data_IF_965130401170
#
_entry.id   IF_965130401170
#
_cell.length_a   1.000
_cell.length_b   1.000
_cell.length_c   1.000
_cell.angle_alpha   90.00
_cell.angle_beta   90.00
_cell.angle_gamma   90.00
#
_symmetry.space_group_name_H-M   'P 1'
#
loop_
_entity.id
_entity.type
_entity.pdbx_description
1 polymer ?
#
# COMPACT_ATOMS: atom_id res chain seq x y z
N UNK A 1 23.35 -9.92 16.78
CA UNK A 1 21.73 -10.00 16.79
C UNK A 1 21.13 -10.23 15.65
N UNK A 2 19.91 -11.14 16.37
CA UNK A 2 19.29 -11.67 15.31
C UNK A 2 18.39 -10.27 14.43
N UNK A 3 18.54 -10.08 13.49
CA UNK A 3 17.39 -8.62 12.60
C UNK A 3 16.05 -8.56 12.73
N UNK A 4 14.80 -10.07 12.93
CA UNK A 4 14.14 -9.97 13.50
C UNK A 4 13.52 -9.88 14.72
N UNK A 5 12.34 -9.04 14.47
CA UNK A 5 11.63 -9.08 15.62
C UNK A 5 10.30 -10.28 15.65
N UNK A 6 10.87 -10.63 16.46
CA UNK A 6 9.70 -12.55 16.73
C UNK A 6 8.81 -12.51 18.24
N UNK A 7 9.11 -10.83 18.97
CA UNK A 7 8.59 -11.29 19.90
C UNK A 7 6.81 -10.08 19.94
N UNK A 8 7.23 -9.07 19.26
CA UNK A 8 6.37 -8.07 19.49
C UNK A 8 5.93 -7.77 20.72
N UNK A 9 4.44 -7.75 20.29
CA UNK A 9 3.80 -7.50 22.37
C UNK A 9 3.52 -8.55 23.05
N UNK A 10 4.12 -9.92 22.19
CA UNK A 10 3.93 -10.87 23.35
C UNK A 10 2.66 -11.20 23.60
N UNK A 11 2.44 -11.43 25.16
CA UNK A 11 1.21 -12.25 25.36
C UNK A 11 0.15 -11.52 25.87
N UNK A 12 0.03 -10.55 26.03
CA UNK A 12 -0.21 -9.21 26.90
C UNK A 12 -0.57 -7.69 25.60
N UNK A 13 -1.09 -7.68 24.95
CA UNK A 13 -1.07 -7.05 23.92
C UNK A 13 -1.61 -5.44 24.88
N UNK A 14 -0.81 -4.09 24.19
CA UNK A 14 -1.56 -2.97 25.09
C UNK A 14 -2.81 -2.73 24.73
N UNK A 15 -3.59 -2.17 24.80
CA UNK A 15 -5.24 -1.85 24.51
C UNK A 15 -5.33 -0.37 23.67
N UNK A 16 -5.58 -0.67 22.65
CA UNK A 16 -4.98 0.27 21.84
C UNK A 16 -5.75 1.89 22.37
N UNK A 17 -6.80 1.64 22.66
CA UNK A 17 -7.39 3.10 23.30
C UNK A 17 -8.02 3.54 22.01
N UNK A 18 -8.83 3.27 20.98
CA UNK A 18 -9.09 3.79 19.60
C UNK A 18 -10.09 5.15 20.48
N UNK A 19 -10.52 6.31 19.29
CA UNK A 19 -11.24 6.87 19.12
C UNK A 19 -12.32 6.27 19.68
N UNK A 20 -13.30 7.28 20.77
CA UNK A 20 -14.65 7.42 20.88
C UNK A 20 -15.33 5.34 21.37
N UNK A 21 -14.32 4.69 22.05
CA UNK A 21 -13.86 3.80 22.59
C UNK A 21 -14.20 2.26 21.61
N UNK A 22 -13.58 2.84 20.28
CA UNK A 22 -13.98 1.63 19.13
C UNK A 22 -13.30 0.26 19.40
N UNK A 23 -14.18 -0.93 19.59
CA UNK A 23 -13.49 -2.28 19.42
C UNK A 23 -12.78 -2.93 18.21
N UNK A 24 -12.70 -2.04 17.27
CA UNK A 24 -11.66 -2.09 16.22
C UNK A 24 -11.56 -0.56 15.37
N UNK A 25 -10.25 -0.83 14.43
CA UNK A 25 -10.09 0.43 13.60
C UNK A 25 -9.97 -0.14 11.89
N UNK A 26 -10.65 0.08 11.30
CA UNK A 26 -10.65 -0.58 10.14
C UNK A 26 -10.29 0.57 9.15
N UNK A 27 -9.72 0.28 8.34
CA UNK A 27 -8.59 0.95 7.31
C UNK A 27 -8.93 0.42 5.68
N UNK A 28 -9.57 1.59 4.92
CA UNK A 28 -9.96 1.12 3.88
C UNK A 28 -8.68 1.25 2.80
N UNK A 29 -7.67 0.34 1.91
CA UNK A 29 -6.77 1.00 1.16
C UNK A 29 -7.05 0.69 0.11
N UNK A 30 -6.63 1.75 -1.20
CA UNK A 30 -6.66 1.65 -2.50
C UNK A 30 -5.56 1.79 -2.79
N UNK A 31 -4.50 0.48 -2.76
CA UNK A 31 -3.69 0.49 -3.80
C UNK A 31 -4.00 1.48 -5.47
N UNK A 32 -3.51 2.36 -6.01
CA UNK A 32 -3.56 3.42 -7.55
C UNK A 32 -1.64 3.02 -8.01
N UNK A 33 -1.99 2.10 -8.85
CA UNK A 33 -0.79 1.66 -9.42
C UNK A 33 -0.36 1.97 -10.89
N UNK A 34 -1.46 1.73 -11.69
CA UNK A 34 -1.87 1.75 -12.89
C UNK A 34 -0.93 2.78 -13.87
N UNK A 35 0.04 2.18 -14.33
CA UNK A 35 1.08 3.42 -15.21
C UNK A 35 2.15 3.34 -14.38
N UNK A 36 1.92 2.79 -13.11
CA UNK A 36 3.59 2.55 -12.40
C UNK A 36 4.31 1.08 -12.71
N UNK A 37 3.65 0.39 -13.33
CA UNK A 37 4.57 -1.33 -13.57
C UNK A 37 5.64 -1.23 -14.38
N UNK A 38 6.72 -2.42 -14.50
CA UNK A 38 7.24 -2.29 -15.38
C UNK A 38 6.48 -2.67 -16.57
N UNK A 39 7.71 -1.50 -17.48
CA UNK A 39 6.72 -1.11 -19.08
C UNK A 39 8.28 -1.13 -19.69
N UNK A 40 8.09 -1.30 -20.78
CA UNK A 40 9.15 -0.80 -22.15
C UNK A 40 9.23 0.21 -22.02
N UNK A 41 8.07 1.08 -22.07
CA UNK A 41 7.98 2.47 -22.45
C UNK A 41 8.67 3.07 -21.57
N UNK A 42 8.58 3.01 -20.25
CA UNK A 42 9.81 3.52 -18.63
C UNK A 42 10.93 3.00 -18.98
N UNK A 43 11.70 2.59 -20.17
CA UNK A 43 13.49 2.05 -20.03
C UNK A 43 13.54 0.68 -19.36
N UNK A 44 12.36 -0.37 -19.09
CA UNK A 44 12.42 -1.66 -18.84
C UNK A 44 12.81 -2.57 -19.48
N UNK A 45 13.85 -3.46 -19.10
CA UNK A 45 13.74 -4.77 -20.00
C UNK A 45 12.86 -5.54 -20.62
N UNK A 46 11.70 -5.41 -19.92
CA UNK A 46 10.38 -6.19 -20.01
C UNK A 46 8.58 -5.72 -19.55
N UNK A 47 7.89 -5.84 -19.89
CA UNK A 47 6.41 -5.40 -19.38
C UNK A 47 6.38 -6.44 -18.29
N UNK A 48 5.75 -5.65 -17.58
CA UNK A 48 4.46 -6.27 -16.46
C UNK A 48 4.07 -7.53 -16.76
N UNK A 49 4.05 -8.88 -16.00
CA UNK A 49 2.80 -9.97 -16.37
C UNK A 49 2.08 -10.36 -15.23
N UNK A 50 1.89 -9.63 -13.85
CA UNK A 50 1.02 -9.39 -13.05
C UNK A 50 -0.14 -9.74 -13.53
N UNK A 51 -1.27 -10.26 -13.46
CA UNK A 51 -2.89 -10.14 -13.77
C UNK A 51 -2.73 -11.01 -14.99
N UNK A 52 -1.70 -11.53 -15.78
CA UNK A 52 -1.85 -12.08 -17.14
C UNK A 52 -2.85 -13.34 -17.01
N UNK A 53 -3.50 -13.55 -17.80
CA UNK A 53 -4.45 -14.73 -18.20
C UNK A 53 -3.64 -16.08 -18.08
N UNK A 54 -2.09 -15.70 -18.01
CA UNK A 54 -1.50 -17.22 -18.17
C UNK A 54 -0.46 -16.91 -16.09
N UNK A 55 -0.70 -18.63 -16.01
CA UNK A 55 0.00 -18.38 -14.47
C UNK A 55 1.51 -17.98 -14.94
N UNK A 56 2.35 -17.67 -14.46
CA UNK A 56 3.72 -17.21 -14.09
C UNK A 56 4.21 -16.99 -15.62
N UNK A 57 3.90 -16.43 -16.61
CA UNK A 57 4.63 -16.04 -17.70
C UNK A 57 5.87 -15.28 -18.28
N UNK A 58 6.68 -15.84 -19.16
CA UNK A 58 7.40 -14.60 -19.13
C UNK A 58 7.13 -13.72 -19.32
N UNK A 59 8.42 -12.53 -19.48
CA UNK A 59 7.89 -10.53 -19.19
C UNK A 59 8.32 -10.76 -21.09
N UNK A 60 7.88 -9.76 -21.83
CA UNK A 60 8.26 -9.89 -23.46
C UNK A 60 9.27 -8.91 -23.33
N UNK A 61 10.49 -8.53 -23.90
CA UNK A 61 11.09 -6.89 -23.99
C UNK A 61 10.94 -6.24 -25.30
N UNK A 62 9.04 -6.36 -25.11
CA UNK A 62 8.08 -5.35 -26.35
C UNK A 62 6.89 -5.20 -24.83
N UNK A 63 6.29 -4.17 -25.92
CA UNK A 63 4.68 -3.78 -25.26
C UNK A 63 3.88 -5.18 -25.10
N UNK A 64 2.82 -5.30 -24.17
CA UNK A 64 1.93 -6.18 -23.96
C UNK A 64 0.67 -5.48 -24.38
N UNK A 65 0.27 -5.44 -25.16
CA UNK A 65 -1.04 -4.55 -25.56
C UNK A 65 -2.16 -5.17 -24.41
N UNK A 66 -2.59 -6.73 -24.62
CA UNK A 66 -3.33 -7.45 -23.40
C UNK A 66 -3.20 -6.70 -22.20
N UNK A 67 -1.94 -6.86 -21.58
CA UNK A 67 -1.40 -6.28 -20.49
C UNK A 67 -1.72 -5.21 -20.13
N UNK A 68 -1.49 -3.72 -21.05
CA UNK A 68 -1.35 -2.71 -21.23
C UNK A 68 -3.32 -2.34 -20.70
N UNK A 69 -4.25 -2.98 -21.46
CA UNK A 69 -5.78 -2.85 -21.60
C UNK A 69 -6.42 -4.03 -20.03
N UNK A 70 -5.28 -4.70 -19.48
CA UNK A 70 -5.76 -4.40 -18.30
C UNK A 70 -5.37 -3.84 -17.19
N UNK A 71 -4.41 -3.41 -17.34
CA UNK A 71 -4.13 -2.26 -16.35
C UNK A 71 -4.69 -0.66 -16.70
N UNK A 72 -5.02 -0.34 -17.65
CA UNK A 72 -5.99 0.72 -18.04
C UNK A 72 -6.73 0.54 -17.47
N UNK A 73 -8.07 -0.54 -17.80
CA UNK A 73 -9.28 -0.88 -17.29
C UNK A 73 -8.87 -0.31 -15.58
N UNK A 74 -8.35 -0.76 -14.90
CA UNK A 74 -8.46 -0.24 -13.62
C UNK A 74 -8.36 1.56 -13.34
N UNK A 75 -7.65 2.13 -14.22
CA UNK A 75 -7.72 3.64 -14.41
C UNK A 75 -8.48 4.25 -14.63
N UNK A 76 -9.30 3.07 -16.10
CA UNK A 76 -10.19 4.44 -16.72
C UNK A 76 -11.74 4.09 -16.27
N UNK A 77 -11.71 3.05 -15.71
CA UNK A 77 -13.04 2.47 -14.95
C UNK A 77 -13.22 1.93 -13.55
N UNK A 78 -12.44 1.10 -12.99
CA UNK A 78 -12.78 0.28 -11.76
C UNK A 78 -12.43 0.95 -10.83
N UNK A 79 -11.02 2.29 -11.23
CA UNK A 79 -11.11 3.07 -9.91
C UNK A 79 -12.97 3.68 -9.59
N UNK A 80 -12.77 4.37 -10.44
CA UNK A 80 -14.17 5.42 -10.85
C UNK A 80 -15.54 4.51 -9.65
N UNK A 81 -15.22 3.07 -10.17
CA UNK A 81 -16.61 2.49 -9.23
C UNK A 81 -16.17 2.28 -7.81
N UNK A 82 -15.11 1.98 -7.57
CA UNK A 82 -14.70 1.89 -5.85
C UNK A 82 -14.88 3.78 -5.54
N UNK A 83 -14.32 4.22 -6.23
CA UNK A 83 -14.71 5.54 -5.61
C UNK A 83 -16.22 6.33 -5.35
N UNK A 84 -17.35 5.50 -6.20
CA UNK A 84 -18.82 5.67 -6.14
C UNK A 84 -19.33 5.48 -4.96
N UNK A 85 -19.14 3.51 -4.61
CA UNK A 85 -19.25 3.31 -3.61
C UNK A 85 -18.75 3.83 -2.50
N UNK A 86 -17.26 4.22 -2.21
CA UNK A 86 -16.87 5.24 -1.08
C UNK A 86 -18.09 6.08 -0.56
N UNK A 87 -17.99 6.79 -1.81
CA UNK A 87 -18.61 8.52 -1.68
C UNK A 87 -20.08 8.04 -1.25
N UNK A 88 -20.86 7.31 -1.79
CA UNK A 88 -21.93 6.79 -1.71
C UNK A 88 -22.31 6.18 0.05
N UNK A 89 -21.52 5.75 0.69
CA UNK A 89 -21.39 5.36 1.89
C UNK A 89 -20.77 6.53 2.58
N UNK A 90 -20.30 7.34 2.17
CA UNK A 90 -19.16 8.21 3.27
C UNK A 90 -18.01 8.05 4.02
N UNK A 91 -17.36 6.76 3.38
CA UNK A 91 -15.99 5.95 4.03
C UNK A 91 -15.32 7.03 3.52
N UNK A 92 -14.21 7.07 4.53
CA UNK A 92 -12.47 7.39 4.04
C UNK A 92 -12.05 6.15 3.42
N UNK A 93 -10.74 6.76 2.44
CA UNK A 93 -10.16 6.10 2.11
C UNK A 93 -8.35 6.22 2.56
N UNK A 94 -7.80 5.54 2.67
CA UNK A 94 -6.03 5.57 2.26
C UNK A 94 -5.62 5.35 0.74
N UNK A 95 -5.37 5.77 -0.07
CA UNK A 95 -5.01 5.93 -1.18
C UNK A 95 -3.60 5.76 -1.20
N UNK A 96 -2.45 4.29 -1.86
CA UNK A 96 -1.40 3.98 -1.26
C UNK A 96 -1.25 4.57 -3.32
N UNK A 97 -1.10 5.67 -3.07
CA UNK A 97 -0.40 5.71 -4.39
C UNK A 97 0.76 5.97 -4.93
N UNK A 98 1.32 5.47 -6.38
CA UNK A 98 2.13 5.36 -7.11
C UNK A 98 2.49 6.45 -7.70
N UNK A 99 3.53 7.56 -7.34
CA UNK A 99 3.81 8.79 -7.79
C UNK A 99 3.60 9.18 -8.88
N UNK A 100 4.43 8.20 -10.59
CA UNK A 100 4.01 7.88 -12.08
C UNK A 100 2.50 7.90 -12.20
N UNK A 101 1.58 6.73 -11.43
CA UNK A 101 0.40 6.69 -12.01
C UNK A 101 -0.27 7.58 -11.27
N UNK A 102 -0.44 8.58 -10.69
CA UNK A 102 -1.19 10.02 -10.22
C UNK A 102 -0.88 10.48 -11.46
N UNK A 103 0.65 10.99 -11.55
CA UNK A 103 0.92 12.20 -12.42
C UNK A 103 0.24 11.64 -13.93
N UNK A 104 0.01 10.80 -14.47
CA UNK A 104 -0.40 10.26 -15.38
C UNK A 104 -2.13 10.35 -15.61
N UNK A 105 -2.67 10.56 -14.63
CA UNK A 105 -4.00 10.53 -13.91
C UNK A 105 -4.45 11.38 -12.95
N UNK A 106 -4.19 13.02 -13.31
CA UNK A 106 -4.34 13.82 -12.88
C UNK A 106 -5.63 14.72 -12.02
N UNK A 107 -6.77 13.95 -13.43
CA UNK A 107 -8.07 14.06 -12.67
C UNK A 107 -8.58 12.98 -11.35
N UNK A 108 -7.89 12.23 -11.69
CA UNK A 108 -8.54 11.19 -10.13
C UNK A 108 -7.70 11.43 -8.89
N UNK A 109 -6.69 11.95 -9.16
CA UNK A 109 -5.69 12.31 -8.35
C UNK A 109 -6.50 13.66 -7.39
N UNK A 110 -7.09 14.70 -8.30
CA UNK A 110 -8.25 16.04 -7.63
C UNK A 110 -9.55 15.28 -7.34
N UNK A 111 -10.27 14.00 -7.81
CA UNK A 111 -11.20 13.58 -7.13
C UNK A 111 -10.09 12.83 -5.92
N UNK A 112 -9.59 12.56 -5.31
CA UNK A 112 -9.14 11.92 -4.30
C UNK A 112 -9.31 13.17 -2.70
N UNK A 113 -8.51 13.87 -3.47
CA UNK A 113 -8.28 15.31 -2.40
C UNK A 113 -10.01 16.03 -2.46
N UNK A 114 -10.47 15.98 -3.28
CA UNK A 114 -11.95 16.57 -3.34
C UNK A 114 -13.03 15.79 -2.56
N UNK A 115 -12.99 14.12 -2.28
CA UNK A 115 -13.41 13.59 -1.74
C UNK A 115 -12.96 13.34 -0.02
N UNK A 116 -12.03 13.90 0.30
CA UNK A 116 -11.40 13.97 1.42
C UNK A 116 -10.40 12.65 1.57
N UNK A 117 -10.00 12.10 0.84
CA UNK A 117 -9.51 10.89 0.83
C UNK A 117 -8.20 11.04 1.25
N UNK A 118 -7.14 10.39 1.84
CA UNK A 118 -5.57 10.57 2.30
C UNK A 118 -4.63 9.88 1.31
N UNK A 119 -4.23 10.41 0.23
CA UNK A 119 -3.30 9.93 -0.44
C UNK A 119 -1.45 9.87 0.02
N UNK A 120 -1.13 8.60 0.67
CA UNK A 120 0.15 8.03 1.29
C UNK A 120 0.66 7.53 -0.19
N UNK A 121 2.29 8.11 0.05
CA UNK A 121 3.45 7.83 -1.27
C UNK A 121 3.28 6.08 -1.47
N UNK A 122 3.35 5.95 -2.26
CA UNK A 122 3.62 4.09 -2.76
C UNK A 122 4.72 4.55 -3.93
N UNK A 123 5.60 5.21 -3.19
CA UNK A 123 6.95 5.59 -4.09
C UNK A 123 6.74 6.13 -5.55
N UNK A 124 8.01 5.65 -6.48
CA UNK A 124 7.65 6.76 -8.21
C UNK A 124 7.06 5.38 -9.02
N UNK A 125 7.68 4.38 -8.53
CA UNK A 125 7.28 3.18 -9.52
C UNK A 125 7.02 2.20 -8.97
N UNK A 126 6.07 1.38 -9.34
CA UNK A 126 5.56 -0.45 -9.41
C UNK A 126 6.10 -1.49 -9.34
N UNK A 127 7.95 -1.44 -8.87
CA UNK A 127 8.71 -2.35 -9.09
C UNK A 127 9.27 -2.88 -7.89
N UNK A 128 10.12 -3.81 -8.08
CA UNK A 128 10.97 -4.27 -7.26
C UNK A 128 11.86 -3.45 -6.81
N UNK A 129 12.08 -2.85 -5.73
CA UNK A 129 13.40 -2.03 -5.62
C UNK A 129 14.18 -3.21 -4.76
N UNK A 130 14.44 -4.43 -4.69
CA UNK A 130 15.44 -4.97 -4.50
C UNK A 130 16.65 -5.47 -6.00
N UNK A 131 15.46 -5.30 -6.91
CA UNK A 131 16.30 -5.21 -8.37
C UNK A 131 17.50 -3.71 -8.62
N UNK A 132 17.58 -2.85 -7.73
CA UNK A 132 17.78 -1.44 -8.28
C UNK A 132 18.67 -0.81 -7.28
N UNK A 133 19.76 0.13 -7.16
CA UNK A 133 20.92 0.22 -6.38
C UNK A 133 19.85 1.52 -5.32
N UNK A 134 21.09 1.79 -4.63
CA UNK A 134 20.17 2.96 -3.70
C UNK A 134 19.95 4.11 -4.00
N UNK A 135 21.18 4.89 -5.01
CA UNK A 135 20.50 5.76 -5.73
C UNK A 135 19.26 5.76 -6.06
N UNK A 136 18.88 5.03 -7.10
CA UNK A 136 17.79 4.88 -7.91
C UNK A 136 16.37 5.18 -6.79
N UNK A 137 16.57 4.02 -5.62
CA UNK A 137 16.00 3.92 -5.08
C UNK A 137 15.39 5.38 -4.21
N UNK A 138 16.17 5.88 -3.67
CA UNK A 138 16.59 7.58 -3.08
C UNK A 138 15.47 8.44 -4.48
N UNK A 139 16.10 8.26 -5.45
CA UNK A 139 15.64 9.09 -6.31
C UNK A 139 14.15 8.74 -7.16
N UNK A 140 13.62 7.70 -6.68
CA UNK A 140 12.32 7.22 -7.02
C UNK A 140 11.53 7.88 -5.65
N UNK A 141 11.66 7.89 -4.35
CA UNK A 141 11.51 8.11 -2.95
C UNK A 141 11.15 9.59 -3.39
N UNK A 142 12.08 10.62 -4.04
CA UNK A 142 11.98 12.02 -4.32
C UNK A 142 11.13 12.30 -5.22
N UNK A 143 10.63 11.61 -6.02
CA UNK A 143 10.20 11.76 -7.11
C UNK A 143 8.48 11.44 -7.47
N UNK A 144 8.51 10.20 -6.46
CA UNK A 144 7.11 10.04 -6.09
C UNK A 144 6.46 11.06 -5.18
N UNK A 145 7.25 11.70 -4.04
CA UNK A 145 7.20 12.77 -2.81
C UNK A 145 6.88 14.15 -3.55
N UNK A 146 7.30 14.76 -4.95
CA UNK A 146 7.25 15.43 -5.44
C UNK A 146 6.46 15.80 -5.86
N UNK A 147 5.73 14.18 -7.23
CA UNK A 147 4.64 14.70 -7.57
C UNK A 147 3.39 14.39 -7.15
N UNK A 148 3.43 13.17 -6.02
CA UNK A 148 2.03 13.73 -5.10
C UNK A 148 2.25 15.29 -4.33
N UNK A 149 2.96 15.47 -4.04
CA UNK A 149 3.09 17.44 -3.46
C UNK A 149 2.27 18.38 -4.37
N UNK A 150 2.91 18.18 -5.42
CA UNK A 150 2.43 19.28 -6.66
C UNK A 150 1.07 18.77 -7.23
N UNK A 151 0.94 17.96 -7.26
CA UNK A 151 -0.33 17.58 -7.91
C UNK A 151 -1.62 17.77 -6.73
N UNK A 152 -1.40 17.35 -5.26
CA UNK A 152 -2.23 17.82 -4.26
C UNK A 152 -2.21 19.11 -3.70
N UNK A 153 -0.86 19.74 -3.46
CA UNK A 153 -0.71 20.90 -2.97
C UNK A 153 -0.21 20.25 -0.93
N UNK A 154 -0.01 19.23 -1.26
CA UNK A 154 -0.10 18.85 0.22
C UNK A 154 1.30 17.61 0.26
N UNK A 155 1.82 17.70 0.89
CA UNK A 155 3.23 16.35 1.58
C UNK A 155 2.38 15.54 1.89
N UNK A 156 2.64 14.17 1.53
CA UNK A 156 2.23 12.95 1.65
C UNK A 156 2.35 12.64 3.51
N UNK A 157 1.74 12.02 3.96
CA UNK A 157 2.11 11.80 5.18
C UNK A 157 2.57 10.07 6.00
N UNK A 158 1.78 9.77 5.10
CA UNK A 158 2.54 8.19 4.95
C UNK A 158 2.99 7.44 3.78
N UNK A 159 4.10 6.16 4.05
CA UNK A 159 4.75 5.52 3.22
C UNK A 159 4.23 4.38 3.23
N UNK A 160 3.95 3.71 1.73
CA UNK A 160 3.86 2.18 1.34
C UNK A 160 4.84 1.79 0.54
N UNK A 161 5.34 0.77 0.31
CA UNK A 161 6.48 0.35 -1.00
C UNK A 161 5.95 -0.83 -1.67
N UNK A 162 5.46 -2.11 -0.72
CA UNK A 162 4.93 -3.09 -1.49
C UNK A 162 6.16 -4.11 -1.57
N UNK A 163 6.74 -3.32 -2.69
CA UNK A 163 7.94 -4.62 -3.46
C UNK A 163 9.51 -3.50 -2.78
N UNK A 164 9.51 -3.75 -1.45
CA UNK A 164 10.56 -2.79 -0.73
C UNK A 164 11.96 -3.54 -1.10
N UNK A 165 13.02 -3.08 -0.47
CA UNK A 165 14.63 -3.52 -0.32
C UNK A 165 14.55 -3.66 1.40
N UNK A 166 15.33 -4.08 1.46
CA UNK A 166 16.32 -4.22 2.87
C UNK A 166 16.67 -2.89 2.98
N UNK A 167 16.53 -1.66 2.39
CA UNK A 167 17.19 -0.11 2.31
C UNK A 167 15.72 0.58 2.90
N UNK A 168 15.00 0.02 2.19
CA UNK A 168 13.37 0.94 1.94
C UNK A 168 13.39 2.14 3.39
N UNK A 169 13.22 1.19 4.23
CA UNK A 169 12.74 1.72 5.76
C UNK A 169 13.89 2.52 6.06
N UNK A 170 15.29 2.62 5.86
CA UNK A 170 16.41 3.49 6.16
C UNK A 170 16.06 4.85 5.29
N UNK A 171 15.62 4.36 4.29
CA UNK A 171 15.89 5.38 3.32
C UNK A 171 14.55 6.25 2.88
N UNK A 172 13.39 5.74 4.47
CA UNK A 172 12.12 6.23 4.41
C UNK A 172 12.46 6.95 5.45
N UNK A 173 13.26 6.57 6.71
CA UNK A 173 13.37 7.23 7.58
C UNK A 173 14.61 8.23 7.24
N UNK A 174 15.73 8.23 6.77
CA UNK A 174 16.44 9.35 5.86
C UNK A 174 15.64 10.31 5.31
N UNK A 175 15.10 10.19 4.42
CA UNK A 175 14.04 11.29 4.30
C UNK A 175 13.26 11.76 4.92
N UNK A 176 12.52 10.81 5.98
CA UNK A 176 11.87 11.98 7.28
C UNK A 176 10.64 12.44 6.71
N UNK A 177 10.24 13.28 7.94
CA UNK A 177 8.85 13.58 7.93
C UNK A 177 7.46 12.86 7.12
N UNK A 178 7.64 11.80 7.44
CA UNK A 178 6.38 10.62 7.09
C UNK A 178 6.12 10.26 9.27
N UNK A 179 4.34 10.48 9.37
CA UNK A 179 3.85 10.25 10.36
C UNK A 179 4.28 8.61 10.60
N UNK A 180 3.85 7.93 9.55
CA UNK A 180 3.53 6.41 9.43
C UNK A 180 4.50 5.70 8.13
N UNK A 181 4.62 4.42 8.52
CA UNK A 181 5.53 3.63 7.59
C UNK A 181 4.36 2.45 7.13
N UNK A 182 4.14 1.99 6.27
CA UNK A 182 2.84 1.06 6.31
C UNK A 182 3.44 -0.50 5.32
N UNK A 183 4.92 -0.54 5.31
CA UNK A 183 5.58 -1.53 4.62
C UNK A 183 6.34 -3.03 6.09
N UNK A 184 4.99 -3.21 6.78
CA UNK A 184 4.84 -4.10 7.52
C UNK A 184 3.62 -4.70 7.43
N UNK A 185 3.71 -6.25 8.08
CA UNK A 185 3.03 -7.38 7.81
C UNK A 185 3.01 -8.56 9.37
N UNK A 186 3.10 -7.69 10.00
CA UNK A 186 3.27 -8.65 11.06
C UNK A 186 3.21 -8.41 12.52
N UNK A 187 2.06 -7.29 12.72
CA UNK A 187 1.01 -7.26 13.83
C UNK A 187 -0.07 -6.80 13.51
N UNK A 188 -1.12 -6.80 14.69
CA UNK A 188 -2.35 -6.11 14.20
C UNK A 188 -2.54 -4.97 15.06
N UNK A 189 -1.67 -4.47 15.58
CA UNK A 189 -1.59 -2.99 16.45
C UNK A 189 -0.29 -2.22 15.49
N UNK A 190 -0.68 -0.59 15.56
CA UNK A 190 0.45 0.21 15.48
C UNK A 190 1.97 -0.40 16.63
N UNK A 191 3.01 0.09 16.35
CA UNK A 191 4.16 0.16 17.17
C UNK A 191 5.35 0.87 16.52
N UNK A 192 6.15 1.48 17.32
CA UNK A 192 7.19 1.99 17.61
C UNK A 192 8.42 1.87 17.20
N UNK A 193 9.06 2.11 16.05
CA UNK A 193 10.37 1.26 15.61
C UNK A 193 11.44 1.99 15.56
N UNK A 194 12.82 1.65 16.11
CA UNK A 194 13.67 2.42 16.08
C UNK A 194 14.83 2.43 15.08
N UNK A 195 14.39 3.25 14.07
CA UNK A 195 15.32 2.84 12.37
C UNK A 195 16.84 3.39 12.72
N UNK A 196 17.92 2.86 12.34
CA UNK A 196 19.15 3.46 12.15
C UNK A 196 19.36 4.15 10.56
N UNK A 197 19.50 5.27 10.86
CA UNK A 197 19.70 6.17 9.66
C UNK A 197 20.88 5.92 8.93
N UNK A 198 21.46 6.45 7.75
CA UNK A 198 22.40 6.24 6.91
C UNK A 198 24.07 7.05 8.06
N UNK A 199 23.77 8.48 8.23
CA UNK A 199 24.37 9.21 9.43
C UNK A 199 24.52 8.42 10.43
N UNK A 200 24.16 7.23 11.23
CA UNK A 200 24.68 6.29 12.20
C UNK A 200 23.43 6.88 13.43
N UNK A 201 22.67 7.87 13.17
CA UNK A 201 21.41 7.91 14.27
C UNK A 201 20.26 7.23 13.84
N UNK A 202 19.58 7.58 15.09
CA UNK A 202 18.73 6.33 15.23
C UNK A 202 17.45 7.51 15.46
N UNK A 203 16.24 7.04 14.18
CA UNK A 203 14.89 7.62 14.64
C UNK A 203 13.64 7.05 14.71
N UNK A 204 12.41 7.15 15.70
CA UNK A 204 11.87 6.12 16.02
C UNK A 204 10.84 6.87 14.37
N UNK A 205 9.75 5.47 13.77
CA UNK A 205 9.33 5.38 12.73
C UNK A 205 8.10 4.57 13.76
N UNK A 206 6.79 5.21 13.44
CA UNK A 206 5.65 4.90 13.72
C UNK A 206 5.39 3.62 12.24
N UNK A 207 5.17 2.42 12.56
CA UNK A 207 4.65 1.52 11.99
C UNK A 207 3.35 0.95 12.05
N UNK A 208 2.50 1.03 10.90
CA UNK A 208 0.79 1.17 10.57
C UNK A 208 1.13 -0.31 10.01
N UNK A 209 0.41 -1.61 10.61
CA UNK A 209 0.98 -2.69 9.75
C UNK A 209 -0.15 -2.98 8.56
N UNK A 210 -0.06 -3.51 7.82
CA UNK A 210 -1.29 -3.71 6.59
C UNK A 210 -1.33 -5.12 6.08
N UNK A 211 -2.70 -5.27 6.89
CA UNK A 211 -3.34 -6.83 6.86
C UNK A 211 -3.57 -7.20 5.45
N UNK A 212 -2.34 -8.20 4.94
CA UNK A 212 -2.20 -8.76 3.50
C UNK A 212 -3.13 -9.58 2.95
N UNK A 213 -3.68 -10.27 3.87
CA UNK A 213 -4.30 -11.39 3.38
C UNK A 213 -5.77 -11.27 3.31
N UNK A 214 -6.16 -10.17 4.00
CA UNK A 214 -7.46 -9.49 3.60
C UNK A 214 -7.19 -7.89 2.54
N UNK A 215 -6.73 -8.49 1.40
CA UNK A 215 -6.59 -7.80 0.22
C UNK A 215 -6.97 -8.35 -1.24
N UNK A 216 -7.46 -8.03 -1.96
CA UNK A 216 -8.02 -8.51 -3.62
C UNK A 216 -6.88 -8.87 -4.38
N UNK A 217 -5.95 -8.79 -4.07
CA UNK A 217 -4.59 -9.26 -4.92
C UNK A 217 -5.07 -10.75 -4.43
N UNK A 218 -5.54 -11.35 -3.76
CA UNK A 218 -5.76 -12.80 -3.49
C UNK A 218 -6.54 -13.66 -4.89
N UNK A 219 -6.92 -12.69 -5.67
CA UNK A 219 -8.01 -13.07 -6.47
C UNK A 219 -6.91 -13.39 -7.93
N UNK A 220 -5.60 -12.95 -7.55
CA UNK A 220 -4.75 -13.08 -8.68
C UNK A 220 -3.83 -14.26 -8.50
N UNK A 221 -3.61 -14.77 -6.70
CA UNK A 221 -3.05 -16.07 -6.56
C UNK A 221 -3.82 -17.24 -6.96
N UNK A 222 -2.66 -18.31 -7.47
CA UNK A 222 -3.51 -19.95 -7.23
C UNK A 222 -4.08 -20.51 -6.19
N UNK A 223 -3.83 -19.93 -4.92
CA UNK A 223 -4.52 -20.12 -3.87
C UNK A 223 -5.53 -19.18 -3.38
N UNK A 224 -5.99 -18.31 -4.33
CA UNK A 224 -6.55 -17.32 -3.77
C UNK A 224 -8.42 -17.70 -4.56
N UNK A 225 -8.86 -16.50 -4.11
CA UNK A 225 -10.47 -16.49 -4.30
C UNK A 225 -11.33 -16.66 -5.53
N UNK A 226 -11.97 -17.23 -5.71
CA UNK A 226 -12.81 -17.63 -6.77
C UNK A 226 -13.92 -16.79 -7.68
N UNK A 227 -14.23 -16.18 -6.47
CA UNK A 227 -15.71 -15.29 -6.22
C UNK A 227 -15.63 -14.39 -5.35
N UNK A 228 -16.52 -13.59 -5.14
CA UNK A 228 -16.97 -12.31 -4.53
C UNK A 228 -17.38 -12.72 -2.94
N UNK A 229 -17.96 -14.35 -3.33
CA UNK A 229 -18.30 -14.62 -1.51
C UNK A 229 -17.59 -14.98 -0.81
N UNK A 230 -16.33 -15.94 -0.85
CA UNK A 230 -15.72 -16.62 -0.11
C UNK A 230 -14.53 -14.98 0.21
N UNK A 231 -14.88 -13.98 -0.64
CA UNK A 231 -13.46 -12.96 0.18
C UNK A 231 -14.52 -12.40 0.93
N UNK A 232 -16.03 -11.96 0.37
CA UNK A 232 -16.58 -11.56 1.53
C UNK A 232 -16.90 -12.17 2.51
N UNK A 233 -17.03 -13.23 3.06
CA UNK A 233 -17.18 -14.20 4.00
C UNK A 233 -15.66 -14.04 4.92
N UNK A 234 -14.61 -14.24 4.20
CA UNK A 234 -13.18 -13.93 5.13
C UNK A 234 -13.17 -12.04 5.75
N UNK A 235 -13.48 -11.91 4.87
CA UNK A 235 -12.97 -10.26 5.57
C UNK A 235 -14.51 -10.03 6.89
N UNK A 236 -15.25 -10.59 6.52
CA UNK A 236 -16.42 -10.71 8.31
C UNK A 236 -16.34 -11.12 8.62
N UNK A 237 -15.58 -12.69 8.81
CA UNK A 237 -14.98 -13.42 9.97
C UNK A 237 -13.55 -12.98 10.35
N UNK A 238 -12.71 -12.17 9.56
CA UNK A 238 -11.45 -11.33 10.30
C UNK A 238 -12.00 -10.14 11.03
N UNK A 239 -13.09 -9.64 10.20
CA UNK A 239 -13.81 -8.24 11.52
C UNK A 239 -14.59 -8.45 12.69
N UNK A 240 -15.00 -9.44 12.38
CA UNK A 240 -16.33 -10.52 13.53
C UNK A 240 -14.98 -11.17 14.46
N UNK A 241 -13.93 -11.37 14.26
CA UNK A 241 -13.17 -12.03 15.32
C UNK A 241 -12.29 -11.38 16.19
N UNK A 242 -11.70 -10.21 15.47
CA UNK A 242 -10.94 -8.92 15.76
C UNK A 242 -12.40 -8.06 16.62
N UNK A 243 -13.11 -7.69 16.20
CA UNK A 243 -14.41 -6.96 16.98
C UNK A 243 -14.64 -7.62 18.28
N UNK A 244 -14.59 -8.92 17.95
CA UNK A 244 -14.83 -10.38 19.33
C UNK A 244 -14.58 -9.68 20.78
N UNK A 245 -12.60 -9.33 20.75
CA UNK A 245 -11.63 -9.55 21.08
C UNK A 245 -11.56 -7.85 21.34
N UNK A 246 -11.98 -7.02 20.85
CA UNK A 246 -12.26 -5.57 20.98
C UNK A 246 -12.57 -4.50 22.62
N UNK A 247 -13.33 -5.31 23.25
CA UNK A 247 -13.31 -5.41 24.48
C UNK A 247 -11.86 -5.25 25.47
N UNK A 248 -11.43 -6.15 25.39
CA UNK A 248 -9.87 -6.26 26.17
C UNK A 248 -8.38 -5.56 25.32
N UNK A 249 -8.75 -6.07 24.38
CA UNK A 249 -7.68 -5.98 23.67
C UNK A 249 -8.04 -5.45 21.71
N UNK A 250 -8.27 -4.66 21.21
CA UNK A 250 -8.87 -3.43 20.04
C UNK A 250 -7.72 -3.71 19.27
N UNK A 251 -7.98 -4.25 18.20
CA UNK A 251 -7.20 -4.03 17.01
C UNK A 251 -7.51 -3.03 15.71
N UNK A 252 -6.58 -2.96 14.75
CA UNK A 252 -6.73 -2.68 13.57
C UNK A 252 -7.11 -4.09 12.57
N UNK A 253 -7.71 -3.82 10.83
CA UNK A 253 -7.62 -4.12 10.22
C UNK A 253 -7.85 -3.54 8.83
N UNK A 254 -6.57 -3.37 8.00
CA UNK A 254 -6.70 -2.99 6.67
C UNK A 254 -7.65 -3.86 5.42
N UNK A 255 -8.00 -3.17 5.00
CA UNK A 255 -9.00 -3.80 4.10
C UNK A 255 -8.01 -3.37 2.57
N UNK A 256 -7.19 -3.87 1.92
CA UNK A 256 -6.74 -3.55 0.45
C UNK A 256 -7.56 -4.05 -0.67
N UNK A 257 -7.33 -3.03 -1.62
CA UNK A 257 -8.52 -3.80 -2.64
C UNK A 257 -7.37 -2.44 -4.39
N UNK A 258 -7.24 -3.28 -5.03
CA UNK A 258 -6.88 -2.40 -6.80
C UNK A 258 -7.64 -2.18 -7.35
#
# INVERSE_FOLDING_TARGET
PYPRDLVGYGRNPPHAQWPDRARIAVQFVLNYEEGGENHVLHGDAGSEQFLSEMFNPASYPDRHVSMDGIYEYGSRAGVWRILREFEKRQLPLTVFGVGMALQRHPELTTAFVELGHEIACHGWRWIHYQNVDEATEREHMRLGMDAITQLTGQRPLGWYTGRDSPRTRRLVADYGGFEYDSDYYGDDLPFWMQVQKTDGTVAPQLIVPYTLDCNDMRFALPQGYSHADPFFQYLKDSFDALYAEGDEAPKMLSIGMH
#
